data_IF_368046612690
#
_entry.id   IF_368046612690
#
_cell.length_a   1.000
_cell.length_b   1.000
_cell.length_c   1.000
_cell.angle_alpha   90.00
_cell.angle_beta   90.00
_cell.angle_gamma   90.00
#
_symmetry.space_group_name_H-M   'P 1'
#
loop_
_entity.id
_entity.type
_entity.pdbx_description
1 polymer ?
#
# COMPACT_ATOMS: atom_id res chain seq x y z
N UNK A 1 -25.14 9.79 32.66
CA UNK A 1 -24.45 10.98 31.99
C UNK A 1 -23.11 10.86 32.33
N UNK A 2 -22.11 10.29 31.11
CA UNK A 2 -21.05 10.16 31.29
C UNK A 2 -20.17 10.80 29.99
N UNK A 3 -19.08 12.00 30.98
CA UNK A 3 -18.41 12.62 29.61
C UNK A 3 -17.16 11.82 29.38
N UNK A 4 -16.80 11.19 28.13
CA UNK A 4 -15.11 10.98 27.70
C UNK A 4 -14.59 12.21 27.09
N UNK A 5 -13.74 13.20 28.08
CA UNK A 5 -12.78 13.89 27.02
C UNK A 5 -11.91 13.28 26.70
N UNK A 6 -11.65 12.99 25.48
CA UNK A 6 -10.17 12.73 25.06
C UNK A 6 -9.74 13.51 23.90
N UNK A 7 -8.63 14.61 24.90
CA UNK A 7 -8.02 15.69 24.13
C UNK A 7 -6.63 15.06 23.94
N UNK A 8 -6.37 14.67 22.87
CA UNK A 8 -4.75 14.28 22.34
C UNK A 8 -4.50 14.81 21.23
N UNK A 9 -3.65 16.23 21.71
CA UNK A 9 -3.09 17.05 20.73
C UNK A 9 -1.82 16.48 20.59
N UNK A 10 -0.99 15.96 18.99
CA UNK A 10 0.16 15.87 18.41
C UNK A 10 0.44 16.63 17.70
N UNK A 11 1.02 17.51 18.04
CA UNK A 11 1.78 18.90 16.71
C UNK A 11 3.14 18.16 17.43
N UNK A 12 3.40 18.25 15.90
CA UNK A 12 4.96 17.79 15.26
C UNK A 12 5.76 18.81 14.55
N UNK A 13 5.59 20.09 14.37
CA UNK A 13 6.58 20.84 13.48
C UNK A 13 7.80 20.02 13.22
N UNK A 14 8.54 20.52 12.09
CA UNK A 14 9.62 19.69 11.76
C UNK A 14 10.31 20.95 11.01
N UNK A 15 11.18 21.90 11.27
CA UNK A 15 11.86 22.69 10.39
C UNK A 15 12.58 22.51 9.07
N UNK A 16 12.10 23.77 8.53
CA UNK A 16 12.97 23.70 6.99
C UNK A 16 14.16 24.11 7.87
N UNK A 17 15.59 23.44 7.50
CA UNK A 17 16.87 23.71 7.63
C UNK A 17 17.20 23.89 5.85
N UNK A 18 16.93 25.46 5.40
CA UNK A 18 17.93 25.67 4.05
C UNK A 18 18.97 25.62 4.38
N UNK A 19 19.81 25.05 4.28
CA UNK A 19 21.62 25.45 4.20
C UNK A 19 21.60 25.62 2.42
N UNK A 20 21.95 27.07 2.61
CA UNK A 20 22.67 27.38 1.49
C UNK A 20 24.07 26.92 1.12
N UNK A 21 25.00 26.53 0.65
CA UNK A 21 26.37 26.76 1.30
C UNK A 21 26.72 28.13 0.05
N UNK A 22 27.95 28.48 0.33
CA UNK A 22 28.04 29.65 -0.60
C UNK A 22 28.81 28.79 -1.71
N UNK A 23 28.39 29.59 -2.93
CA UNK A 23 28.99 29.32 -4.16
C UNK A 23 31.10 29.96 -3.99
N UNK A 24 31.57 28.76 -4.12
CA UNK A 24 32.84 28.91 -4.11
C UNK A 24 33.79 28.56 -5.69
N UNK A 25 33.55 29.80 -6.40
CA UNK A 25 34.28 29.66 -7.73
C UNK A 25 35.66 29.14 -7.78
N UNK A 26 35.67 27.79 -8.01
CA UNK A 26 37.01 27.59 -8.53
C UNK A 26 37.24 27.42 -10.14
N UNK A 27 38.34 28.34 -10.38
CA UNK A 27 39.10 28.03 -11.81
C UNK A 27 38.81 26.98 -12.32
N UNK A 28 38.27 26.64 -13.24
CA UNK A 28 38.36 25.52 -14.26
C UNK A 28 39.66 25.22 -14.87
N UNK A 29 40.79 24.13 -15.18
CA UNK A 29 41.16 23.86 -15.61
C UNK A 29 40.71 23.72 -17.38
N UNK A 30 41.45 24.70 -18.24
CA UNK A 30 40.53 24.13 -19.54
C UNK A 30 41.22 22.67 -19.82
N UNK A 31 40.77 21.61 -20.05
CA UNK A 31 40.91 19.89 -20.34
C UNK A 31 40.51 20.08 -21.87
N UNK A 32 41.73 20.19 -22.79
CA UNK A 32 41.29 20.59 -23.80
C UNK A 32 41.36 18.51 -24.55
N UNK A 33 40.59 17.87 -24.81
CA UNK A 33 40.76 16.39 -24.47
C UNK A 33 39.90 15.36 -23.95
N UNK A 34 38.68 15.45 -23.50
CA UNK A 34 37.91 14.26 -23.43
C UNK A 34 37.32 13.98 -24.48
N UNK A 35 38.04 12.44 -24.90
CA UNK A 35 37.22 12.04 -26.45
C UNK A 35 35.78 11.80 -25.72
N UNK A 36 35.06 12.30 -26.99
CA UNK A 36 33.63 11.97 -26.41
C UNK A 36 33.01 10.46 -26.03
N UNK A 37 33.84 9.16 -26.37
CA UNK A 37 33.84 7.94 -25.32
C UNK A 37 33.57 8.27 -24.10
N UNK A 38 34.68 9.10 -23.67
CA UNK A 38 34.68 9.67 -22.50
C UNK A 38 33.14 10.32 -21.25
N UNK A 39 32.64 10.62 -22.27
CA UNK A 39 30.99 11.50 -22.60
C UNK A 39 30.35 10.49 -22.12
N UNK A 40 30.04 9.80 -23.41
CA UNK A 40 29.05 8.61 -23.19
C UNK A 40 29.18 7.62 -22.35
N UNK A 41 30.23 6.83 -21.62
CA UNK A 41 30.79 6.03 -20.56
C UNK A 41 30.14 6.99 -19.78
N UNK A 42 30.39 8.09 -19.36
CA UNK A 42 29.78 8.67 -18.14
C UNK A 42 28.10 8.93 -17.97
N UNK A 43 27.58 9.30 -19.07
CA UNK A 43 26.34 9.61 -19.03
C UNK A 43 25.83 8.03 -19.08
N UNK A 44 25.88 6.90 -19.79
CA UNK A 44 25.33 5.32 -19.77
C UNK A 44 25.46 5.05 -18.07
N UNK A 45 26.90 5.51 -17.48
CA UNK A 45 27.18 5.31 -16.09
C UNK A 45 25.84 6.34 -15.39
N UNK A 46 25.36 7.17 -15.28
CA UNK A 46 24.51 8.06 -14.49
C UNK A 46 23.35 7.40 -14.74
N UNK A 47 22.71 7.12 -15.94
CA UNK A 47 21.26 6.71 -15.93
C UNK A 47 21.26 5.60 -15.25
N UNK A 48 21.94 4.29 -15.96
CA UNK A 48 22.21 3.00 -14.94
C UNK A 48 21.82 2.95 -13.37
N UNK A 49 22.68 4.57 -12.85
CA UNK A 49 23.03 4.74 -11.72
C UNK A 49 21.63 5.26 -10.84
N UNK A 50 21.28 6.01 -11.75
CA UNK A 50 19.58 6.97 -11.53
C UNK A 50 18.74 5.69 -11.64
N UNK A 51 18.44 5.12 -12.68
CA UNK A 51 17.33 3.81 -12.18
C UNK A 51 17.78 2.55 -11.49
N UNK A 52 19.22 2.41 -10.73
CA UNK A 52 19.23 1.72 -9.53
C UNK A 52 18.63 2.21 -8.37
N UNK A 53 18.89 3.70 -8.50
CA UNK A 53 18.63 4.23 -6.84
C UNK A 53 17.19 4.54 -6.78
N UNK A 54 16.11 4.86 -8.19
CA UNK A 54 15.26 4.82 -7.83
C UNK A 54 14.35 3.39 -7.72
N UNK A 55 15.05 2.39 -8.29
CA UNK A 55 14.60 1.20 -7.55
C UNK A 55 14.73 1.09 -6.21
N UNK A 56 15.91 1.18 -5.72
CA UNK A 56 16.49 1.05 -4.63
C UNK A 56 15.72 1.83 -3.25
N UNK A 57 14.82 2.73 -3.78
CA UNK A 57 13.93 3.67 -2.59
C UNK A 57 12.91 2.71 -3.09
N UNK A 58 12.41 3.00 -4.24
CA UNK A 58 11.05 1.66 -4.06
C UNK A 58 11.11 0.75 -3.20
N UNK A 59 12.11 -0.19 -3.64
CA UNK A 59 12.24 -1.57 -2.58
C UNK A 59 11.89 -1.18 -1.21
N UNK A 60 12.52 -0.36 -0.72
CA UNK A 60 12.38 0.50 0.45
C UNK A 60 10.66 0.70 0.94
N UNK A 61 10.69 1.76 0.21
CA UNK A 61 9.09 1.95 0.40
C UNK A 61 7.77 1.03 0.69
N UNK A 62 8.31 -0.06 -0.65
CA UNK A 62 7.42 -1.49 -1.07
C UNK A 62 7.78 -2.40 0.65
N UNK A 63 8.96 -2.52 1.06
CA UNK A 63 9.42 -3.23 2.02
C UNK A 63 8.51 -3.10 3.74
N UNK A 64 8.34 -1.58 3.71
CA UNK A 64 7.95 -0.86 4.66
C UNK A 64 6.34 -1.22 4.53
N UNK A 65 5.81 -0.75 3.19
CA UNK A 65 4.28 -0.57 3.63
C UNK A 65 3.76 -2.59 3.41
N UNK A 66 4.72 -3.17 3.24
CA UNK A 66 4.46 -4.64 3.37
C UNK A 66 4.47 -4.93 4.57
N UNK A 67 5.39 -4.58 5.46
CA UNK A 67 5.47 -4.77 7.26
C UNK A 67 4.14 -4.29 7.57
N UNK A 68 4.07 -3.11 7.43
CA UNK A 68 2.77 -2.36 8.03
C UNK A 68 1.38 -3.13 7.92
N UNK A 69 1.12 -3.54 6.36
CA UNK A 69 -0.03 -4.57 6.45
C UNK A 69 0.13 -5.45 6.96
N UNK A 70 1.44 -6.30 7.14
CA UNK A 70 1.06 -7.63 7.91
C UNK A 70 1.06 -7.38 9.05
N UNK A 71 1.55 -6.41 9.80
CA UNK A 71 1.35 -6.35 11.22
C UNK A 71 0.07 -5.56 11.38
N UNK A 72 -0.65 -4.90 10.60
CA UNK A 72 -1.90 -4.33 10.51
C UNK A 72 -3.15 -5.72 10.35
N UNK A 73 -2.84 -6.72 9.67
CA UNK A 73 -3.90 -7.53 9.18
C UNK A 73 -3.63 -8.59 10.39
N UNK A 74 -2.40 -8.95 10.76
CA UNK A 74 -2.04 -10.21 12.02
C UNK A 74 -2.66 -9.47 13.14
N UNK A 75 -2.16 -7.75 13.49
CA UNK A 75 -3.16 -7.37 14.91
C UNK A 75 -4.82 -7.42 14.58
N UNK A 76 -5.52 -6.99 13.27
CA UNK A 76 -7.18 -7.15 12.87
C UNK A 76 -7.24 -8.84 13.03
N UNK A 77 -5.93 -9.64 13.00
CA UNK A 77 -6.68 -10.92 12.95
C UNK A 77 -6.98 -11.95 14.59
N UNK A 78 -5.59 -10.98 15.02
CA UNK A 78 -5.81 -11.77 16.60
C UNK A 78 -7.32 -11.03 17.45
N UNK A 79 -7.55 -9.64 16.78
CA UNK A 79 -8.39 -8.33 18.11
C UNK A 79 -10.09 -9.57 17.27
N UNK A 80 -9.71 -10.13 15.81
CA UNK A 80 -11.01 -10.79 15.30
C UNK A 80 -11.14 -12.16 16.23
N UNK A 81 -9.93 -12.69 16.30
CA UNK A 81 -9.88 -14.25 16.94
C UNK A 81 -10.18 -14.29 18.04
N UNK A 82 -10.26 -13.35 19.02
CA UNK A 82 -10.20 -13.38 20.71
C UNK A 82 -11.91 -13.33 20.77
N UNK A 83 -12.30 -11.75 19.86
CA UNK A 83 -13.51 -11.56 19.80
C UNK A 83 -14.77 -12.66 19.39
N UNK A 84 -14.00 -13.46 17.99
CA UNK A 84 -14.67 -14.42 18.08
C UNK A 84 -15.30 -15.87 18.55
N UNK A 85 -13.93 -16.12 19.61
CA UNK A 85 -14.04 -16.85 20.85
C UNK A 85 -15.04 -16.86 21.77
N UNK A 86 -15.12 -15.34 22.11
CA UNK A 86 -15.54 -14.85 22.65
C UNK A 86 -17.18 -14.89 22.65
N UNK A 87 -17.31 -14.66 21.13
CA UNK A 87 -18.99 -14.37 20.67
C UNK A 87 -19.38 -15.70 20.48
N UNK A 88 -18.56 -17.13 20.46
CA UNK A 88 -18.74 -18.85 20.73
C UNK A 88 -19.09 -19.15 21.77
N UNK A 89 -18.80 -18.15 22.91
CA UNK A 89 -19.20 -18.71 24.38
C UNK A 89 -20.38 -18.11 25.05
N UNK A 90 -21.04 -17.29 23.67
CA UNK A 90 -22.43 -16.47 24.18
C UNK A 90 -23.51 -17.13 23.28
N UNK A 91 -23.22 -18.67 22.82
CA UNK A 91 -24.22 -18.98 21.93
C UNK A 91 -24.29 -18.59 20.30
N UNK A 92 -23.85 -17.48 20.34
CA UNK A 92 -24.11 -16.69 18.54
C UNK A 92 -22.99 -17.84 17.72
N UNK A 93 -23.24 -18.82 17.70
CA UNK A 93 -22.28 -19.88 16.96
C UNK A 93 -22.10 -19.54 15.60
N UNK A 94 -22.72 -18.94 14.76
CA UNK A 94 -22.79 -18.56 13.47
C UNK A 94 -21.39 -17.29 13.38
N UNK A 95 -21.93 -15.86 14.03
CA UNK A 95 -21.36 -14.80 14.11
C UNK A 95 -19.80 -15.24 14.92
N UNK A 96 -19.55 -16.02 15.95
CA UNK A 96 -18.30 -16.33 16.54
C UNK A 96 -17.42 -17.36 15.12
N UNK A 97 -17.72 -17.94 14.45
CA UNK A 97 -17.33 -18.74 13.46
C UNK A 97 -17.16 -17.89 12.48
N UNK A 98 -17.56 -16.94 11.88
CA UNK A 98 -17.51 -16.07 10.63
C UNK A 98 -16.21 -14.76 11.54
N UNK A 99 -15.98 -14.06 12.10
CA UNK A 99 -14.85 -13.71 13.37
C UNK A 99 -13.87 -14.54 13.13
N UNK A 100 -13.99 -15.88 13.45
CA UNK A 100 -12.75 -16.98 13.86
C UNK A 100 -12.35 -16.56 12.46
N UNK A 101 -12.66 -17.31 11.40
CA UNK A 101 -12.78 -17.17 10.03
C UNK A 101 -11.76 -16.20 9.53
N UNK A 102 -12.63 -15.11 9.78
CA UNK A 102 -11.65 -14.05 8.98
C UNK A 102 -10.36 -13.67 9.93
N UNK A 103 -10.09 -13.69 10.92
CA UNK A 103 -9.27 -13.77 12.20
C UNK A 103 -8.17 -14.69 11.64
N UNK A 104 -8.44 -16.14 11.18
CA UNK A 104 -7.10 -17.00 10.67
C UNK A 104 -6.89 -16.83 9.49
N UNK A 105 -8.03 -16.05 8.74
CA UNK A 105 -7.65 -15.60 7.18
C UNK A 105 -6.88 -14.38 7.30
N UNK A 106 -7.19 -13.40 8.18
CA UNK A 106 -6.33 -12.20 8.29
C UNK A 106 -4.71 -12.53 9.43
N UNK A 107 -4.49 -13.44 10.07
CA UNK A 107 -3.24 -13.36 10.69
C UNK A 107 -2.39 -14.24 9.55
N UNK A 108 -3.15 -15.58 8.55
CA UNK A 108 -2.45 -16.32 7.65
C UNK A 108 -2.06 -15.40 6.30
N UNK A 109 -2.91 -14.23 5.98
CA UNK A 109 -2.33 -13.25 4.62
C UNK A 109 -1.35 -12.32 5.22
N UNK A 110 -1.38 -11.98 6.32
CA UNK A 110 -0.13 -11.20 7.18
C UNK A 110 1.07 -12.02 6.97
N UNK A 111 0.84 -13.06 7.43
CA UNK A 111 2.17 -14.07 7.64
C UNK A 111 2.78 -14.39 6.55
N UNK A 112 1.97 -15.00 5.58
CA UNK A 112 2.50 -14.67 3.75
C UNK A 112 3.04 -13.68 3.04
N UNK A 113 2.28 -12.47 3.42
CA UNK A 113 3.04 -11.52 3.11
C UNK A 113 4.31 -11.42 3.85
N UNK A 114 4.46 -11.77 4.78
CA UNK A 114 6.05 -11.33 5.94
C UNK A 114 7.23 -12.30 4.94
N UNK A 115 6.30 -13.67 4.82
CA UNK A 115 7.44 -14.87 4.42
C UNK A 115 7.37 -15.47 3.13
N UNK A 116 6.60 -15.81 2.26
CA UNK A 116 6.04 -15.81 1.12
C UNK A 116 6.69 -15.25 0.02
N UNK A 117 5.78 -13.87 -0.22
CA UNK A 117 5.40 -13.35 -1.10
C UNK A 117 6.89 -11.64 -0.98
N UNK A 118 7.66 -12.06 -1.97
CA UNK A 118 8.98 -11.27 -2.29
C UNK A 118 7.77 -10.35 -3.24
N UNK A 119 7.86 -9.09 -2.20
CA UNK A 119 7.73 -7.60 -3.65
C UNK A 119 7.91 -7.68 -4.80
N UNK A 120 6.97 -7.16 -5.81
CA UNK A 120 7.04 -7.04 -7.06
C UNK A 120 8.55 -5.90 -7.50
N UNK A 121 9.17 -5.28 -7.02
CA UNK A 121 9.60 -4.21 -6.65
C UNK A 121 11.20 -5.13 -6.49
N UNK A 122 11.37 -6.06 -5.10
CA UNK A 122 12.54 -7.21 -4.71
C UNK A 122 12.53 -7.46 -6.24
N UNK A 123 11.86 -8.22 -7.31
CA UNK A 123 12.20 -9.02 -8.16
C UNK A 123 12.67 -8.27 -9.14
N UNK A 124 12.00 -7.21 -9.35
CA UNK A 124 12.25 -5.86 -10.57
C UNK A 124 14.15 -5.57 -10.50
N UNK A 125 14.10 -5.31 -9.26
CA UNK A 125 15.81 -4.70 -8.79
C UNK A 125 16.76 -5.80 -9.17
N UNK A 126 16.31 -7.20 -8.48
CA UNK A 126 17.23 -8.14 -8.71
C UNK A 126 17.40 -8.46 -10.24
N UNK A 127 16.34 -8.33 -11.09
CA UNK A 127 16.06 -8.72 -12.48
C UNK A 127 17.07 -7.60 -12.90
N UNK A 128 17.52 -6.11 -12.72
CA UNK A 128 18.13 -5.00 -13.08
C UNK A 128 19.07 -5.67 -12.93
N UNK A 129 19.59 -6.14 -11.40
CA UNK A 129 21.12 -5.77 -11.04
C UNK A 129 21.76 -7.60 -12.30
N UNK A 130 20.90 -8.34 -12.44
CA UNK A 130 21.09 -9.01 -13.28
C UNK A 130 21.71 -8.89 -14.76
N UNK A 131 20.72 -8.37 -15.45
CA UNK A 131 21.09 -7.07 -16.72
C UNK A 131 22.08 -6.52 -16.79
N UNK A 132 22.17 -5.36 -16.14
CA UNK A 132 23.53 -4.82 -15.72
C UNK A 132 24.85 -5.69 -15.71
N UNK A 133 24.89 -6.87 -14.71
CA UNK A 133 25.75 -7.90 -14.79
C UNK A 133 26.31 -8.60 -15.86
N UNK A 134 25.43 -8.54 -16.81
CA UNK A 134 25.36 -10.02 -17.56
C UNK A 134 25.83 -9.15 -18.96
N UNK A 135 26.43 -7.61 -18.97
CA UNK A 135 27.30 -7.15 -20.52
C UNK A 135 26.52 -6.63 -21.00
N UNK A 136 25.09 -6.51 -20.92
CA UNK A 136 24.44 -5.85 -21.81
C UNK A 136 24.62 -4.50 -21.65
N UNK A 137 24.18 -3.37 -22.51
CA UNK A 137 24.46 -2.11 -22.94
C UNK A 137 23.35 -1.36 -22.25
N UNK A 138 24.11 -0.20 -21.47
CA UNK A 138 23.18 1.04 -20.20
C UNK A 138 21.89 1.36 -20.99
N UNK A 139 21.80 1.48 -21.79
CA UNK A 139 20.02 1.12 -22.99
C UNK A 139 19.48 0.09 -22.99
N UNK A 140 19.97 -0.90 -23.42
CA UNK A 140 19.37 -2.13 -23.35
C UNK A 140 19.18 -2.11 -21.17
N UNK A 141 19.33 -2.33 -20.63
CA UNK A 141 19.73 -2.63 -19.09
C UNK A 141 18.42 -1.87 -18.93
N UNK A 142 18.47 -0.44 -19.05
CA UNK A 142 17.47 0.31 -19.01
C UNK A 142 16.21 0.40 -19.35
N UNK A 143 16.48 0.24 -20.62
CA UNK A 143 14.98 -0.17 -21.56
C UNK A 143 14.09 -1.24 -20.78
N UNK A 144 15.16 -2.43 -20.53
CA UNK A 144 14.26 -3.40 -20.84
C UNK A 144 13.30 -3.83 -19.17
N UNK A 145 14.37 -2.90 -17.99
CA UNK A 145 14.05 -2.67 -16.60
C UNK A 145 12.67 -1.97 -16.60
N UNK A 146 12.61 -0.80 -17.69
CA UNK A 146 11.24 -0.04 -17.61
C UNK A 146 10.24 -0.74 -18.02
N UNK A 147 10.83 -1.66 -19.39
CA UNK A 147 9.61 -2.02 -19.87
C UNK A 147 9.03 -3.67 -18.74
N UNK A 148 10.17 -4.21 -18.05
CA UNK A 148 9.31 -5.00 -16.76
C UNK A 148 8.29 -4.13 -15.80
N UNK A 149 8.91 -2.90 -15.79
CA UNK A 149 8.30 -2.19 -14.46
C UNK A 149 6.90 -1.60 -14.67
N UNK A 150 7.21 -1.28 -16.14
CA UNK A 150 5.59 -0.64 -16.62
C UNK A 150 4.20 -2.27 -16.66
N UNK A 151 5.02 -3.54 -16.85
CA UNK A 151 4.25 -4.29 -17.23
C UNK A 151 3.39 -4.60 -15.70
N UNK A 152 4.83 -4.77 -14.56
CA UNK A 152 4.18 -5.02 -13.45
C UNK A 152 3.65 -4.35 -12.77
N UNK A 153 3.65 -2.62 -13.12
CA UNK A 153 2.68 -1.77 -12.84
C UNK A 153 1.56 -1.44 -12.97
N UNK A 154 1.43 -1.87 -14.44
CA UNK A 154 0.04 -2.51 -15.09
C UNK A 154 -0.47 -3.68 -14.21
N UNK A 155 0.01 -4.78 -14.07
CA UNK A 155 -0.72 -5.59 -13.25
C UNK A 155 -1.28 -5.26 -12.03
N UNK A 156 -0.03 -4.80 -11.56
CA UNK A 156 -0.77 -4.14 -10.04
C UNK A 156 -2.02 -3.18 -9.90
N UNK A 157 -1.83 -2.40 -11.15
CA UNK A 157 -2.89 -1.32 -11.24
C UNK A 157 -4.53 -2.30 -11.92
N UNK A 158 -4.44 -3.00 -12.27
CA UNK A 158 -5.29 -3.94 -12.41
C UNK A 158 -5.94 -4.38 -11.71
N UNK A 159 -5.00 -5.42 -10.93
CA UNK A 159 -5.59 -6.03 -9.88
C UNK A 159 -6.37 -5.20 -8.55
N UNK A 160 -5.23 -4.13 -8.23
CA UNK A 160 -6.20 -3.14 -7.35
C UNK A 160 -7.36 -2.53 -7.81
N UNK A 161 -7.71 -1.64 -9.03
CA UNK A 161 -8.78 -2.00 -9.53
C UNK A 161 -9.69 -2.54 -8.85
N UNK A 162 -9.59 -3.95 -9.79
CA UNK A 162 -10.81 -5.20 -9.08
C UNK A 162 -10.86 -5.48 -8.00
N UNK A 163 -10.03 -5.49 -7.15
CA UNK A 163 -10.27 -5.93 -6.33
C UNK A 163 -10.99 -4.49 -5.26
N UNK A 164 -10.69 -3.53 -5.78
CA UNK A 164 -11.47 -2.48 -4.94
C UNK A 164 -12.88 -2.54 -5.59
N UNK A 165 -13.09 -2.66 -6.86
CA UNK A 165 -14.51 -2.99 -6.88
C UNK A 165 -15.23 -3.96 -6.32
N UNK A 166 -15.06 -4.98 -6.44
CA UNK A 166 -15.06 -6.85 -5.69
C UNK A 166 -15.29 -5.70 -4.49
N UNK A 167 -14.68 -5.19 -3.42
CA UNK A 167 -14.64 -4.88 -2.30
C UNK A 167 -15.81 -4.12 -2.13
N UNK A 168 -15.81 -2.80 -2.92
CA UNK A 168 -17.05 -2.13 -3.12
C UNK A 168 -18.81 -2.78 -3.16
N UNK A 169 -18.27 -3.70 -3.89
CA UNK A 169 -20.01 -4.56 -4.44
C UNK A 169 -19.93 -5.55 -3.13
N UNK A 170 -19.31 -5.97 -2.77
CA UNK A 170 -19.26 -6.77 -1.09
C UNK A 170 -19.58 -6.49 -0.26
N UNK A 171 -18.79 -5.42 0.19
CA UNK A 171 -19.28 -4.40 1.50
C UNK A 171 -20.52 -2.97 0.88
N UNK A 172 -21.16 -3.18 0.38
CA UNK A 172 -22.54 -2.92 -0.47
C UNK A 172 -23.51 -3.65 -0.01
N UNK A 173 -23.21 -4.72 -0.35
CA UNK A 173 -23.99 -6.19 0.18
C UNK A 173 -24.29 -6.37 1.19
N UNK A 174 -23.22 -6.49 2.07
CA UNK A 174 -22.95 -6.33 3.30
C UNK A 174 -24.02 -5.76 4.45
N UNK A 175 -23.30 -4.29 3.73
CA UNK A 175 -23.91 -3.53 4.78
C UNK A 175 -25.42 -3.10 4.10
N UNK A 176 -25.99 -3.41 3.01
CA UNK A 176 -27.38 -3.13 3.04
C UNK A 176 -28.10 -4.65 3.41
N UNK A 177 -27.53 -5.73 3.84
CA UNK A 177 -28.10 -6.62 4.43
C UNK A 177 -28.22 -6.50 5.92
N UNK A 178 -27.35 -5.87 6.50
CA UNK A 178 -27.27 -5.02 7.95
C UNK A 178 -28.36 -4.69 8.41
N UNK A 179 -28.19 -3.65 7.66
CA UNK A 179 -29.45 -2.42 7.30
C UNK A 179 -30.80 -3.09 6.97
N UNK A 180 -31.40 -3.92 5.71
CA UNK A 180 -32.28 -4.78 6.06
C UNK A 180 -32.33 -5.67 6.99
N UNK A 181 -31.75 -6.55 7.47
CA UNK A 181 -31.60 -7.68 9.14
C UNK A 181 -32.04 -6.00 10.41
N UNK A 182 -31.44 -4.89 10.13
CA UNK A 182 -31.94 -4.09 11.39
C UNK A 182 -33.72 -3.39 11.28
N UNK A 183 -33.90 -2.82 9.92
CA UNK A 183 -35.21 -2.02 9.67
C UNK A 183 -36.25 -3.26 9.57
N UNK A 184 -35.98 -4.40 9.08
CA UNK A 184 -36.81 -5.53 8.43
C UNK A 184 -37.17 -6.30 8.70
N UNK A 185 -38.41 -6.77 9.45
CA UNK A 185 -38.80 -8.53 9.23
C UNK A 185 -38.39 -9.13 8.02
N UNK A 186 -37.37 -9.44 7.71
CA UNK A 186 -36.94 -9.80 6.82
C UNK A 186 -37.02 -11.29 6.63
N UNK A 187 -38.90 -11.47 6.09
CA UNK A 187 -39.29 -12.47 5.68
C UNK A 187 -38.80 -14.24 6.72
N UNK A 188 -38.08 -14.22 7.68
CA UNK A 188 -37.63 -14.88 8.69
C UNK A 188 -38.26 -14.41 9.60
N UNK A 189 -39.31 -16.22 10.01
CA UNK A 189 -40.38 -16.23 11.10
C UNK A 189 -39.96 -15.39 12.49
N UNK A 190 -40.79 -14.11 12.67
CA UNK A 190 -40.28 -12.95 13.27
C UNK A 190 -40.38 -14.13 14.51
N UNK A 191 -40.88 -15.05 15.12
CA UNK A 191 -41.34 -15.67 16.51
C UNK A 191 -40.16 -16.39 16.53
N UNK A 192 -38.91 -16.82 15.35
CA UNK A 192 -37.84 -17.48 15.87
C UNK A 192 -36.25 -17.16 16.27
N UNK A 193 -36.30 -15.54 16.25
CA UNK A 193 -35.05 -14.98 16.21
C UNK A 193 -35.15 -14.08 17.10
N UNK A 194 -34.48 -14.39 18.56
CA UNK A 194 -34.02 -13.27 19.48
C UNK A 194 -33.75 -12.00 18.59
N UNK A 195 -34.49 -11.12 19.55
CA UNK A 195 -33.93 -9.65 19.45
C UNK A 195 -32.74 -9.07 19.69
N UNK A 196 -32.10 -9.76 20.59
CA UNK A 196 -30.19 -9.79 20.39
C UNK A 196 -29.65 -10.28 19.26
N UNK A 197 -29.80 -11.72 18.83
CA UNK A 197 -29.36 -11.84 17.28
C UNK A 197 -29.87 -10.99 16.35
N UNK A 198 -30.67 -10.54 16.56
CA UNK A 198 -31.01 -9.57 15.06
C UNK A 198 -30.33 -8.51 15.75
N UNK A 199 -29.56 -7.72 16.32
CA UNK A 199 -28.91 -6.59 16.74
C UNK A 199 -27.64 -7.07 16.30
N UNK A 200 -27.24 -8.31 17.20
CA UNK A 200 -26.10 -8.88 16.74
C UNK A 200 -25.27 -9.06 14.99
N UNK A 201 -26.51 -9.68 14.12
CA UNK A 201 -26.24 -9.98 12.90
C UNK A 201 -26.26 -8.49 12.06
N UNK A 202 -27.33 -7.41 12.21
CA UNK A 202 -27.07 -6.30 11.61
C UNK A 202 -25.97 -5.35 11.76
N UNK A 203 -25.16 -5.56 13.16
CA UNK A 203 -24.41 -4.33 13.55
C UNK A 203 -22.84 -5.45 12.94
N UNK A 204 -23.34 -6.67 12.81
CA UNK A 204 -21.72 -7.55 12.45
C UNK A 204 -21.82 -7.16 10.63
N UNK A 205 -23.37 -7.58 9.90
CA UNK A 205 -22.78 -7.49 8.69
C UNK A 205 -22.55 -5.63 8.38
N UNK A 206 -23.40 -4.66 8.82
CA UNK A 206 -23.02 -3.27 8.87
C UNK A 206 -21.50 -2.96 8.85
N UNK A 207 -20.79 -3.44 10.60
CA UNK A 207 -19.58 -3.07 10.52
C UNK A 207 -18.79 -3.91 9.43
N UNK A 208 -19.23 -5.32 8.88
CA UNK A 208 -17.95 -5.63 8.12
C UNK A 208 -18.15 -4.78 6.50
N UNK A 209 -19.47 -5.12 6.38
CA UNK A 209 -19.76 -3.61 5.11
C UNK A 209 -19.37 -2.80 5.02
N UNK A 210 -19.67 -1.55 6.52
CA UNK A 210 -18.40 -0.85 6.14
C UNK A 210 -16.52 -0.88 6.13
N UNK A 211 -16.24 -2.00 6.52
CA UNK A 211 -14.75 -2.06 7.04
C UNK A 211 -14.37 -2.70 5.38
N UNK A 212 -15.28 -3.63 4.66
CA UNK A 212 -15.09 -3.90 3.15
C UNK A 212 -15.14 -2.78 2.42
N UNK A 213 -16.05 -1.70 2.35
CA UNK A 213 -16.79 -0.63 1.79
C UNK A 213 -14.97 0.32 1.94
N UNK A 214 -14.59 0.79 2.79
CA UNK A 214 -13.69 1.63 3.44
C UNK A 214 -12.57 1.12 2.25
N UNK A 215 -12.17 -0.43 2.52
CA UNK A 215 -10.73 -1.13 1.96
C UNK A 215 -10.79 -1.29 0.30
N UNK A 216 -12.08 -0.96 -0.42
CA UNK A 216 -12.54 -1.06 -1.49
C UNK A 216 -12.16 0.52 -2.20
N UNK A 217 -12.60 1.04 -1.40
CA UNK A 217 -12.14 2.73 -1.93
C UNK A 217 -11.16 3.12 -1.73
N UNK A 218 -10.52 2.67 -0.42
CA UNK A 218 -9.15 2.72 -0.22
C UNK A 218 -8.16 2.44 -1.16
N UNK A 219 -8.29 0.92 -1.93
CA UNK A 219 -7.95 0.03 -2.98
C UNK A 219 -7.96 0.82 -4.15
N UNK A 220 -8.92 1.74 -4.53
CA UNK A 220 -8.99 2.86 -5.70
C UNK A 220 -8.96 3.81 -5.59
N UNK A 221 -8.41 4.45 -4.59
CA UNK A 221 -8.05 5.89 -4.61
C UNK A 221 -6.66 6.06 -3.95
N UNK A 222 -5.86 4.68 -3.24
CA UNK A 222 -4.07 4.98 -3.43
C UNK A 222 -3.30 4.03 -3.81
N UNK A 223 -2.96 5.09 -4.26
CA UNK A 223 -1.81 3.69 -5.54
C UNK A 223 -1.06 2.97 -4.98
N UNK A 224 -0.15 1.63 -5.44
CA UNK A 224 0.39 1.12 -4.57
C UNK A 224 1.64 1.97 -5.14
N UNK A 225 2.89 1.53 -4.38
CA UNK A 225 4.28 2.11 -4.92
C UNK A 225 4.96 1.92 -5.94
N UNK A 226 4.67 0.86 -6.65
CA UNK A 226 5.12 -0.07 -7.83
C UNK A 226 4.42 1.06 -8.97
N UNK A 227 3.44 1.39 -8.88
CA UNK A 227 2.16 2.15 -9.81
C UNK A 227 2.94 3.65 -9.53
N UNK A 228 2.76 3.85 -8.50
CA UNK A 228 3.86 5.43 -8.69
C UNK A 228 5.16 5.41 -8.63
N UNK A 229 5.62 4.83 -8.37
CA UNK A 229 7.13 4.55 -8.72
C UNK A 229 7.03 5.40 -10.46
N UNK A 230 6.96 4.01 -11.21
CA UNK A 230 6.44 3.82 -12.48
C UNK A 230 5.88 5.15 -13.40
N UNK A 231 4.89 5.77 -12.91
CA UNK A 231 4.31 7.10 -13.15
C UNK A 231 5.41 8.10 -12.78
N UNK A 232 5.95 8.21 -11.98
CA UNK A 232 7.31 9.25 -11.53
C UNK A 232 8.36 8.74 -12.41
N UNK A 233 8.55 7.63 -12.60
CA UNK A 233 9.77 7.88 -13.62
C UNK A 233 9.00 8.02 -15.04
N UNK A 234 8.12 7.69 -15.28
CA UNK A 234 7.75 7.51 -16.85
C UNK A 234 7.12 9.25 -17.08
N UNK A 235 6.96 9.96 -16.08
CA UNK A 235 7.00 11.36 -16.14
C UNK A 235 7.94 12.39 -16.41
N UNK A 236 9.03 11.49 -15.89
CA UNK A 236 10.70 12.47 -15.96
C UNK A 236 11.61 12.15 -17.23
N UNK A 237 10.76 10.41 -17.53
CA UNK A 237 11.51 10.00 -18.74
C UNK A 237 11.97 11.17 -20.04
N UNK A 238 10.82 11.96 -20.36
CA UNK A 238 11.42 13.27 -21.65
C UNK A 238 11.81 14.24 -20.89
N UNK A 239 12.45 14.21 -19.82
CA UNK A 239 13.35 15.81 -20.15
C UNK A 239 14.84 15.21 -19.43
N UNK A 240 15.41 14.42 -19.90
CA UNK A 240 16.94 13.81 -18.98
C UNK A 240 18.02 14.98 -19.71
N UNK A 241 17.52 16.20 -20.41
CA UNK A 241 18.57 17.18 -20.35
C UNK A 241 17.95 18.44 -19.28
N UNK A 242 17.22 17.83 -18.41
CA UNK A 242 16.78 19.00 -17.33
C UNK A 242 16.97 18.25 -15.53
N UNK A 243 18.05 18.33 -15.15
CA UNK A 243 18.59 18.34 -14.08
C UNK A 243 17.37 18.89 -12.96
N UNK A 244 16.44 17.86 -12.65
CA UNK A 244 15.30 17.64 -11.82
C UNK A 244 16.07 17.16 -10.59
N UNK A 245 15.83 17.12 -9.07
CA UNK A 245 16.10 16.92 -7.94
C UNK A 245 14.63 16.40 -7.60
N UNK A 246 14.49 14.59 -7.36
CA UNK A 246 13.75 14.47 -6.63
C UNK A 246 13.47 14.35 -5.96
N UNK A 247 12.19 15.25 -4.67
CA UNK A 247 11.87 15.14 -3.52
C UNK A 247 10.72 14.60 -3.48
N UNK A 248 10.55 13.36 -2.85
CA UNK A 248 9.53 12.09 -2.51
C UNK A 248 8.83 12.32 -1.15
N UNK A 249 7.92 12.88 -1.47
CA UNK A 249 7.30 13.11 0.07
C UNK A 249 6.37 12.42 0.34
N UNK A 250 6.49 11.23 0.91
CA UNK A 250 5.63 10.13 1.57
C UNK A 250 4.60 11.02 2.38
N UNK A 251 3.16 10.68 1.82
CA UNK A 251 2.45 11.15 2.51
C UNK A 251 1.92 10.23 3.90
N UNK A 252 1.96 10.70 4.81
CA UNK A 252 1.97 9.41 5.89
C UNK A 252 0.40 9.32 6.50
N UNK A 253 -0.05 9.95 5.70
CA UNK A 253 -1.52 10.41 6.07
C UNK A 253 -2.72 8.77 6.14
N UNK A 254 -1.85 7.51 5.16
CA UNK A 254 -2.74 6.52 4.58
C UNK A 254 -2.59 5.74 5.67
N UNK A 255 -1.99 5.75 6.88
CA UNK A 255 -2.08 5.26 8.09
C UNK A 255 -3.61 5.44 8.92
N UNK A 256 -3.66 6.82 9.26
CA UNK A 256 -4.59 7.51 10.16
C UNK A 256 -5.98 6.81 10.08
N UNK A 257 -5.86 6.96 8.82
CA UNK A 257 -7.30 6.52 8.20
C UNK A 257 -7.95 4.84 8.33
N UNK A 258 -6.93 3.91 8.42
CA UNK A 258 -7.34 2.83 8.86
C UNK A 258 -7.71 2.57 10.55
N UNK A 259 -6.58 2.82 11.57
CA UNK A 259 -7.00 3.24 12.87
C UNK A 259 -7.83 4.00 13.39
N UNK A 260 -8.45 5.39 12.51
CA UNK A 260 -9.33 6.01 12.97
C UNK A 260 -11.31 5.34 12.70
N UNK A 261 -11.06 3.82 12.20
CA UNK A 261 -11.96 3.11 11.71
C UNK A 261 -12.32 2.27 12.81
N UNK A 262 -11.16 2.06 13.17
CA UNK A 262 -10.81 1.13 14.49
C UNK A 262 -11.52 1.34 15.70
N UNK A 263 -11.74 2.76 16.18
CA UNK A 263 -12.57 3.67 17.36
C UNK A 263 -13.48 4.39 16.82
#
# INVERSE_FOLDING_TARGET
MLRFVVTGAVASIFALCTFVAPCAAAELPTEEGESRESVAARHDAEEVAEMRNLLDHFETESSRYRVWNAVADTTLGAASLAAGGFVLERDMAFGGFVLLARGAASVTSGVLDLTVYRAPVERLRLHFAQRAASGMSADEVVRESAEEWRVVANHVRSTRIRSGVLSLAVGTLLTGLGMAVAIGNVGLPSESVDSVDRASFASIFTGFGAVTLSSGVRSLLVEDPIEAGWKAYAIHRPNLLSSAHFTVVAVRQGVFAGLALAF
#
